data_IF_705647196032
#
_entry.id   IF_705647196032
#
_cell.length_a   1.000
_cell.length_b   1.000
_cell.length_c   1.000
_cell.angle_alpha   90.00
_cell.angle_beta   90.00
_cell.angle_gamma   90.00
#
_symmetry.space_group_name_H-M   'P 1'
#
loop_
_entity.id
_entity.type
_entity.pdbx_description
1 polymer ?
#
# COMPACT_ATOMS: atom_id res chain seq x y z
N UNK A 1 12.41 24.03 -19.45
CA UNK A 1 11.88 24.30 -17.82
C UNK A 1 10.16 23.56 -18.16
N UNK A 2 10.28 22.32 -17.59
CA UNK A 2 9.36 21.61 -17.14
C UNK A 2 9.91 20.26 -16.68
N UNK A 3 9.66 20.35 -15.03
CA UNK A 3 9.84 19.36 -14.39
C UNK A 3 9.58 19.19 -12.98
N UNK A 4 8.34 20.05 -12.30
CA UNK A 4 7.96 19.87 -11.67
C UNK A 4 8.43 18.58 -10.53
N UNK A 5 9.31 18.60 -9.92
CA UNK A 5 9.59 17.42 -9.04
C UNK A 5 8.35 17.42 -8.34
N UNK A 6 7.55 15.86 -8.61
CA UNK A 6 6.73 16.08 -7.89
C UNK A 6 7.05 15.86 -6.40
N UNK A 7 6.35 16.89 -5.41
CA UNK A 7 6.75 17.23 -3.90
C UNK A 7 6.09 15.49 -3.56
N UNK A 8 7.10 15.08 -2.53
CA UNK A 8 6.48 13.87 -1.92
C UNK A 8 5.40 14.63 -1.02
N UNK A 9 4.23 13.91 -0.73
CA UNK A 9 3.40 14.36 0.10
C UNK A 9 3.33 14.44 1.20
N UNK A 10 2.92 15.43 2.41
CA UNK A 10 3.07 15.96 3.51
C UNK A 10 2.80 14.59 4.82
N UNK A 11 3.25 14.46 5.57
CA UNK A 11 2.58 13.64 6.70
C UNK A 11 1.00 13.95 7.22
N UNK A 12 0.52 15.01 7.01
CA UNK A 12 -0.75 15.73 7.25
C UNK A 12 -1.50 15.25 6.22
N UNK A 13 -1.08 15.07 4.53
CA UNK A 13 -1.68 14.80 3.54
C UNK A 13 -1.94 13.37 3.34
N UNK A 14 -1.08 12.49 4.21
CA UNK A 14 -0.62 11.23 3.67
C UNK A 14 -2.20 10.60 5.03
N UNK A 15 -1.87 11.27 6.11
CA UNK A 15 -2.31 10.81 7.46
C UNK A 15 -4.21 11.09 6.50
N UNK A 16 -4.71 12.50 6.46
CA UNK A 16 -5.95 12.98 5.63
C UNK A 16 -6.11 11.90 5.15
N UNK A 17 -5.91 11.27 3.70
CA UNK A 17 -6.03 10.68 2.97
C UNK A 17 -6.11 9.35 3.51
N UNK A 18 -5.13 8.39 4.52
CA UNK A 18 -5.57 7.40 5.39
C UNK A 18 -6.78 7.16 6.40
N UNK A 19 -7.75 8.75 6.81
CA UNK A 19 -8.78 8.66 7.38
C UNK A 19 -9.69 8.81 6.45
N UNK A 20 -9.43 9.32 5.43
CA UNK A 20 -10.72 8.66 4.21
C UNK A 20 -11.50 7.52 3.75
N UNK A 21 -10.04 6.62 4.09
CA UNK A 21 -10.49 4.93 3.60
C UNK A 21 -11.05 4.42 4.14
N UNK A 22 -11.87 4.76 5.17
CA UNK A 22 -12.12 3.96 6.02
C UNK A 22 -12.96 3.22 5.42
N UNK A 23 -13.34 1.60 5.54
CA UNK A 23 -14.55 0.66 4.59
C UNK A 23 -15.45 0.39 6.07
N UNK A 24 -16.79 -0.04 5.68
CA UNK A 24 -17.77 -0.42 6.43
C UNK A 24 -17.55 -2.02 6.88
N UNK A 25 -16.52 -3.05 6.10
CA UNK A 25 -16.51 -4.15 6.72
C UNK A 25 -15.51 -4.91 5.89
N UNK A 26 -15.06 -5.96 5.60
CA UNK A 26 -13.86 -6.57 4.87
C UNK A 26 -14.01 -7.82 5.43
N UNK A 27 -14.98 -8.95 4.06
CA UNK A 27 -15.22 -10.17 4.24
C UNK A 27 -13.88 -10.62 3.25
N UNK A 28 -14.31 -11.75 3.21
CA UNK A 28 -13.82 -12.69 1.99
C UNK A 28 -14.17 -12.44 0.57
N UNK A 29 -15.30 -12.06 0.36
CA UNK A 29 -15.55 -11.43 -1.02
C UNK A 29 -15.44 -9.71 -1.09
N UNK A 30 -15.44 -9.59 -0.06
CA UNK A 30 -14.88 -7.57 -0.20
C UNK A 30 -13.52 -7.56 -0.88
N UNK A 31 -12.51 -8.31 -0.05
CA UNK A 31 -10.77 -8.61 -0.47
C UNK A 31 -10.69 -9.35 -1.86
N UNK A 32 -11.82 -10.05 -2.48
CA UNK A 32 -11.64 -10.57 -3.61
C UNK A 32 -12.09 -9.70 -4.72
N UNK A 33 -13.30 -9.00 -4.59
CA UNK A 33 -14.09 -7.73 -5.10
C UNK A 33 -12.75 -6.59 -5.48
N UNK A 34 -12.13 -6.03 -4.16
CA UNK A 34 -11.06 -5.10 -4.18
C UNK A 34 -9.44 -5.60 -4.87
N UNK A 35 -9.45 -6.67 -5.40
CA UNK A 35 -8.25 -7.30 -5.81
C UNK A 35 -8.75 -7.63 -7.13
N UNK A 36 -9.88 -7.88 -7.55
CA UNK A 36 -10.05 -7.87 -8.78
C UNK A 36 -10.46 -6.43 -9.26
N UNK A 37 -10.77 -5.46 -8.57
CA UNK A 37 -11.00 -3.69 -9.46
C UNK A 37 -9.63 -3.35 -9.71
N UNK A 38 -8.65 -3.62 -8.59
CA UNK A 38 -6.97 -3.47 -8.75
C UNK A 38 -6.81 -4.07 -9.98
N UNK A 39 -6.42 -5.18 -9.95
CA UNK A 39 -6.40 -6.45 -11.04
C UNK A 39 -6.61 -5.55 -12.65
N UNK A 40 -8.07 -5.23 -13.15
CA UNK A 40 -9.13 -4.89 -14.04
C UNK A 40 -8.43 -3.33 -14.19
N UNK A 41 -8.23 -2.03 -13.35
CA UNK A 41 -7.28 -1.30 -13.57
C UNK A 41 -6.27 -0.98 -13.88
N UNK A 42 -5.33 -2.09 -13.00
CA UNK A 42 -4.05 -2.22 -13.74
C UNK A 42 -3.74 -3.03 -15.59
N UNK A 43 -4.62 -3.55 -15.39
CA UNK A 43 -4.79 -4.60 -16.75
C UNK A 43 -5.07 -3.53 -17.87
N UNK A 44 -5.90 -2.37 -17.77
CA UNK A 44 -6.18 -1.20 -18.69
C UNK A 44 -5.29 -0.35 -18.62
N UNK A 45 -4.43 -0.19 -17.93
CA UNK A 45 -2.82 0.77 -18.16
C UNK A 45 -2.32 0.10 -18.39
N UNK A 46 -1.85 -1.72 -18.68
CA UNK A 46 -0.75 -2.55 -19.11
C UNK A 46 0.24 -2.33 -18.20
N UNK A 47 -0.09 -1.99 -16.69
CA UNK A 47 0.98 -2.04 -15.68
C UNK A 47 1.87 -3.50 -14.88
N UNK A 48 2.93 -3.26 -15.27
CA UNK A 48 3.78 -4.43 -14.79
C UNK A 48 3.99 -4.83 -12.94
N UNK A 49 2.76 -4.37 -12.50
CA UNK A 49 2.27 -4.79 -10.60
C UNK A 49 2.17 -6.37 -10.58
N UNK A 50 2.55 -6.20 -9.27
CA UNK A 50 2.18 -7.58 -8.50
C UNK A 50 0.66 -6.51 -7.44
N UNK A 51 -0.11 -7.15 -7.68
CA UNK A 51 -1.94 -7.10 -6.49
C UNK A 51 -1.89 -8.05 -5.55
N UNK A 52 -2.16 -7.08 -4.02
CA UNK A 52 -2.49 -8.19 -3.47
C UNK A 52 -3.20 -7.78 -1.85
N UNK A 53 -4.19 -8.36 -1.37
CA UNK A 53 -5.18 -8.29 -0.18
C UNK A 53 -4.77 -8.46 0.70
N UNK A 54 -4.47 -8.80 2.57
CA UNK A 54 -4.56 -9.23 3.42
C UNK A 54 -5.57 -8.77 4.37
N UNK A 55 -5.97 -9.76 5.13
CA UNK A 55 -6.60 -9.83 6.77
C UNK A 55 -6.45 -10.32 7.35
N UNK A 56 -5.78 -9.79 9.05
CA UNK A 56 -5.14 -10.55 9.86
C UNK A 56 -4.24 -11.65 9.45
N UNK A 57 -3.24 -11.01 8.69
CA UNK A 57 -1.93 -12.13 8.15
C UNK A 57 -2.53 -12.90 7.16
N UNK A 58 -3.40 -13.15 7.07
CA UNK A 58 -3.80 -14.23 5.91
C UNK A 58 -3.84 -13.64 4.68
N UNK A 59 -3.34 -14.11 3.78
CA UNK A 59 -3.62 -13.47 1.80
C UNK A 59 -5.16 -14.03 1.14
N UNK A 60 -5.80 -13.15 0.64
CA UNK A 60 -6.92 -13.07 1.07
C UNK A 60 -7.01 -13.38 -0.44
N UNK A 61 -6.35 -12.33 -1.39
CA UNK A 61 -6.12 -12.19 -2.69
C UNK A 61 -4.55 -11.70 -3.19
N UNK A 62 -4.30 -12.32 -4.21
CA UNK A 62 -2.86 -12.13 -5.05
C UNK A 62 -2.99 -12.55 -6.58
N UNK A 63 -2.33 -11.20 -7.37
CA UNK A 63 -2.31 -11.33 -8.60
C UNK A 63 -0.92 -10.90 -9.36
N UNK A 64 -0.24 -11.74 -10.03
CA UNK A 64 0.67 -10.95 -10.75
C UNK A 64 0.94 -10.42 -12.11
N UNK A 65 0.61 -9.56 -12.55
CA UNK A 65 0.36 -8.87 -13.84
C UNK A 65 1.85 -8.97 -14.82
N UNK A 66 1.38 -9.26 -16.37
CA UNK A 66 2.69 -9.28 -16.88
C UNK A 66 3.58 -8.20 -16.67
N UNK A 67 4.64 -8.64 -16.99
CA UNK A 67 6.52 -7.91 -16.68
C UNK A 67 6.38 -7.74 -15.21
N UNK A 68 5.43 -8.41 -13.74
CA UNK A 68 5.56 -8.36 -12.76
C UNK A 68 6.82 -9.59 -12.70
N UNK A 69 7.47 -9.61 -11.25
CA UNK A 69 8.15 -10.66 -11.20
C UNK A 69 8.01 -11.04 -9.39
N UNK A 70 8.83 -12.31 -9.15
CA UNK A 70 8.57 -12.77 -7.61
C UNK A 70 9.17 -11.45 -6.78
N UNK A 71 10.59 -10.79 -7.57
CA UNK A 71 10.84 -9.58 -6.63
C UNK A 71 10.05 -8.33 -5.85
N UNK A 72 8.85 -8.21 -6.83
CA UNK A 72 7.72 -7.20 -7.08
C UNK A 72 6.93 -8.39 -5.17
N UNK A 73 6.48 -9.37 -5.59
CA UNK A 73 6.02 -10.20 -4.18
C UNK A 73 6.66 -10.10 -3.26
N UNK A 74 8.13 -9.65 -3.14
CA UNK A 74 8.83 -9.95 -2.06
C UNK A 74 8.75 -8.29 -1.52
N UNK A 75 9.05 -7.74 -2.68
CA UNK A 75 8.72 -6.02 -1.93
C UNK A 75 7.27 -5.74 -1.50
N UNK A 76 6.43 -6.82 -1.57
CA UNK A 76 4.67 -6.29 -1.34
C UNK A 76 4.91 -6.57 -0.29
N UNK A 77 5.30 -8.04 0.38
CA UNK A 77 4.89 -8.82 1.80
C UNK A 77 6.04 -7.98 2.67
N UNK A 78 7.41 -6.72 2.22
CA UNK A 78 8.15 -5.89 3.15
C UNK A 78 6.99 -4.81 3.21
N UNK A 79 6.66 -4.23 2.43
CA UNK A 79 5.84 -2.70 2.24
C UNK A 79 4.49 -3.47 3.38
N UNK A 80 3.73 -4.06 3.16
CA UNK A 80 2.68 -4.89 4.04
C UNK A 80 2.82 -5.06 5.40
N UNK A 81 3.90 -5.45 5.81
CA UNK A 81 4.55 -5.79 7.00
C UNK A 81 4.84 -4.43 8.01
N UNK A 82 5.42 -3.40 6.85
CA UNK A 82 5.29 -2.18 7.66
C UNK A 82 3.72 -1.38 8.03
N UNK A 83 2.95 -1.47 7.28
CA UNK A 83 1.58 -1.77 6.94
C UNK A 83 1.32 -2.16 8.30
N UNK A 84 0.73 -3.19 9.00
CA UNK A 84 0.58 -4.42 10.00
C UNK A 84 1.31 -3.93 11.13
N UNK A 85 2.76 -3.22 10.64
CA UNK A 85 3.69 -2.61 12.67
C UNK A 85 2.77 -1.28 12.61
N UNK A 86 2.79 -0.61 12.30
CA UNK A 86 2.55 0.95 12.18
C UNK A 86 1.46 1.35 12.21
N UNK A 87 0.65 0.53 11.60
CA UNK A 87 -1.33 1.01 11.30
C UNK A 87 -1.12 2.16 10.58
N UNK A 88 -0.29 2.51 9.60
CA UNK A 88 0.10 3.58 8.53
C UNK A 88 0.41 3.19 6.96
N UNK A 89 0.34 3.66 6.17
CA UNK A 89 0.96 3.38 4.92
C UNK A 89 2.12 3.11 4.82
N UNK A 90 2.61 2.05 3.96
CA UNK A 90 4.07 1.94 3.40
C UNK A 90 4.50 3.66 3.25
N UNK A 91 4.38 4.20 2.66
CA UNK A 91 4.27 5.77 1.47
C UNK A 91 4.80 6.81 3.18
N UNK A 92 3.42 6.76 4.20
CA UNK A 92 3.62 7.13 5.10
C UNK A 92 4.74 7.38 5.43
N UNK A 93 5.43 5.94 6.36
CA UNK A 93 6.48 5.45 7.41
C UNK A 93 7.70 5.52 6.37
N UNK A 94 7.68 6.01 4.86
CA UNK A 94 8.90 6.33 4.08
C UNK A 94 9.01 7.69 4.30
N UNK A 95 8.27 8.75 4.21
CA UNK A 95 8.10 10.15 4.31
C UNK A 95 8.16 10.45 5.85
N UNK A 96 8.13 10.18 7.03
CA UNK A 96 8.68 9.79 8.19
C UNK A 96 10.12 9.62 8.80
N UNK A 97 10.41 8.65 8.20
CA UNK A 97 12.18 8.24 7.69
C UNK A 97 12.76 9.43 6.93
N UNK A 98 11.90 9.89 6.09
CA UNK A 98 12.97 10.74 5.09
C UNK A 98 13.28 12.36 6.40
N UNK A 99 12.29 13.04 6.90
CA UNK A 99 11.90 13.97 7.45
C UNK A 99 12.45 13.73 8.74
N UNK A 100 12.69 12.48 9.45
CA UNK A 100 13.53 12.49 10.55
C UNK A 100 15.13 11.94 10.09
N UNK A 101 15.56 12.04 8.79
CA UNK A 101 16.39 11.38 8.55
C UNK A 101 17.39 10.33 8.78
N UNK A 102 16.34 9.09 8.97
CA UNK A 102 16.65 7.85 9.53
C UNK A 102 16.45 6.54 8.57
N UNK A 103 16.18 5.49 9.04
CA UNK A 103 15.96 4.23 8.68
C UNK A 103 15.08 3.61 8.99
N UNK A 104 14.07 2.89 9.15
CA UNK A 104 13.44 1.80 9.91
C UNK A 104 14.56 0.83 11.28
N UNK A 105 15.38 0.45 10.31
CA UNK A 105 16.47 -0.36 10.91
C UNK A 105 16.93 0.40 12.09
N UNK A 106 17.51 1.66 11.64
CA UNK A 106 18.67 2.32 12.11
C UNK A 106 17.22 2.51 13.91
N UNK A 107 15.90 3.01 13.47
CA UNK A 107 15.28 3.96 15.15
C UNK A 107 14.23 2.09 15.32
N UNK A 108 13.67 1.60 14.42
CA UNK A 108 12.98 0.74 15.18
C UNK A 108 13.48 -0.81 14.98
N UNK A 109 14.77 -0.93 14.77
CA UNK A 109 15.25 -2.50 14.87
C UNK A 109 14.56 -3.21 13.75
N UNK A 110 14.07 -2.91 12.86
CA UNK A 110 13.40 -3.73 11.97
C UNK A 110 14.35 -3.98 10.73
N UNK A 111 15.02 -5.16 10.33
CA UNK A 111 15.65 -5.57 9.26
C UNK A 111 14.92 -5.52 7.75
N UNK A 112 16.15 -4.89 6.73
CA UNK A 112 15.47 -3.95 5.59
C UNK A 112 15.13 -5.65 4.81
N UNK A 113 15.37 -6.48 4.98
CA UNK A 113 15.32 -7.97 4.75
C UNK A 113 13.36 -8.39 4.58
N UNK A 114 13.16 -7.30 6.01
CA UNK A 114 11.71 -8.29 6.22
C UNK A 114 10.95 -6.37 6.28
N UNK A 115 11.16 -5.45 6.28
CA UNK A 115 10.59 -4.76 6.00
C UNK A 115 11.17 -3.66 5.31
N UNK A 116 9.79 -2.42 4.47
CA UNK A 116 10.61 -1.70 3.62
C UNK A 116 9.42 -0.56 3.63
N UNK A 117 9.81 0.60 4.08
CA UNK A 117 9.72 2.11 4.08
C UNK A 117 9.51 2.71 2.26
N UNK A 118 8.39 2.59 1.75
CA UNK A 118 8.56 2.61 0.11
C UNK A 118 6.35 2.46 -0.11
N UNK A 119 6.04 3.43 -0.73
CA UNK A 119 5.01 3.33 -0.98
C UNK A 119 4.26 2.39 -1.84
N UNK A 120 3.37 1.91 -2.11
CA UNK A 120 2.47 0.99 -2.40
C UNK A 120 2.01 -0.31 -1.37
N UNK A 121 1.66 0.24 -0.28
CA UNK A 121 0.86 -0.75 0.56
C UNK A 121 -0.04 -0.04 1.81
N UNK A 122 -1.47 -0.16 1.63
CA UNK A 122 -2.20 0.89 2.39
C UNK A 122 -2.85 0.33 3.40
N UNK A 123 -3.07 1.01 4.67
CA UNK A 123 -3.99 0.17 5.50
C UNK A 123 -5.34 -0.23 5.53
N UNK A 124 -6.07 -1.05 5.30
CA UNK A 124 -7.76 -1.37 5.16
C UNK A 124 -8.08 -0.90 6.63
N UNK A 125 -8.51 -0.07 6.95
CA UNK A 125 -9.28 0.26 8.38
C UNK A 125 -10.98 0.24 8.09
N UNK A 126 -11.64 -0.66 9.12
CA UNK A 126 -12.73 -0.53 9.16
C UNK A 126 -13.59 0.00 10.27
N UNK A 127 -14.33 0.75 10.05
CA UNK A 127 -15.36 1.41 11.06
C UNK A 127 -15.15 0.83 12.32
N UNK A 128 -14.94 1.45 13.44
CA UNK A 128 -15.35 1.35 14.97
C UNK A 128 -14.44 -0.27 14.75
N UNK A 129 -13.19 -0.72 14.38
CA UNK A 129 -12.79 -1.84 14.72
C UNK A 129 -10.87 -1.11 14.30
N UNK A 130 -10.84 -0.49 13.52
CA UNK A 130 -9.59 -0.45 13.71
C UNK A 130 -8.75 -0.77 12.29
N UNK A 131 -7.56 -0.92 12.30
CA UNK A 131 -6.70 -1.21 11.10
C UNK A 131 -7.08 -2.68 11.05
N UNK A 132 -7.29 -3.62 10.12
CA UNK A 132 -7.56 -5.53 10.06
C UNK A 132 -6.84 -6.13 9.09
N UNK A 133 -6.10 -5.16 7.82
CA UNK A 133 -5.69 -5.39 7.01
C UNK A 133 -4.79 -4.65 6.26
N UNK A 134 -4.05 -4.63 5.51
CA UNK A 134 -3.83 -3.89 4.07
C UNK A 134 -3.95 -4.66 2.39
N UNK A 135 -3.94 -3.79 1.53
CA UNK A 135 -4.00 -3.50 0.27
C UNK A 135 -2.61 -2.71 -0.23
N UNK A 136 -1.94 -3.38 -1.44
CA UNK A 136 -1.17 -2.62 -2.18
C UNK A 136 -0.82 -3.37 -3.55
N UNK A 137 -0.19 -2.44 -4.15
CA UNK A 137 0.50 -2.98 -5.27
C UNK A 137 2.35 -3.11 -4.97
N UNK A 138 2.88 -3.80 -5.98
CA UNK A 138 4.32 -3.20 -6.27
C UNK A 138 5.09 -3.63 -7.78
N UNK A 139 5.35 -2.34 -8.33
CA UNK A 139 5.91 -2.36 -9.75
C UNK A 139 5.97 -1.62 -10.06
N UNK A 140 5.80 -0.08 -10.14
CA UNK A 140 5.78 1.35 -10.27
C UNK A 140 6.55 2.07 -9.46
N UNK A 141 7.16 3.43 -9.36
CA UNK A 141 7.67 3.92 -8.52
C UNK A 141 6.83 4.50 -7.50
N UNK A 142 7.48 4.59 -6.30
CA UNK A 142 6.93 4.14 -5.13
C UNK A 142 5.87 5.22 -4.80
N UNK A 143 5.79 6.28 -5.60
CA UNK A 143 4.73 6.97 -4.99
C UNK A 143 3.57 6.85 -6.16
N UNK A 144 3.52 6.24 -7.36
CA UNK A 144 2.68 5.58 -8.42
C UNK A 144 2.13 4.72 -7.61
N UNK A 145 3.21 3.76 -7.09
CA UNK A 145 2.77 2.61 -5.91
C UNK A 145 1.14 2.88 -5.51
N UNK A 146 1.71 3.78 -4.50
CA UNK A 146 0.96 4.24 -3.48
C UNK A 146 -0.36 5.02 -4.14
N UNK A 147 -0.31 5.76 -4.89
CA UNK A 147 -1.46 6.69 -5.76
C UNK A 147 -2.21 5.45 -6.43
N UNK A 148 -1.90 4.57 -7.34
CA UNK A 148 -2.79 3.71 -7.62
C UNK A 148 -3.51 2.73 -6.50
N UNK A 149 -3.12 2.64 -5.53
CA UNK A 149 -3.51 1.68 -4.55
C UNK A 149 -4.97 2.70 -3.66
N UNK A 150 -5.08 4.12 -3.61
CA UNK A 150 -5.79 4.82 -3.03
C UNK A 150 -6.99 5.25 -3.77
N UNK A 151 -6.48 5.39 -5.27
CA UNK A 151 -7.32 5.46 -6.28
C UNK A 151 -8.05 4.46 -6.46
N UNK A 152 -7.91 2.67 -6.15
CA UNK A 152 -8.30 1.90 -6.04
C UNK A 152 -9.50 1.87 -4.70
N UNK A 153 -8.71 2.16 -3.75
CA UNK A 153 -9.79 2.47 -2.71
C UNK A 153 -10.55 3.27 -2.38
N UNK A 154 -10.64 4.67 -2.80
CA UNK A 154 -11.55 5.56 -2.99
C UNK A 154 -13.07 5.39 -4.10
N UNK A 155 -12.87 4.30 -5.18
CA UNK A 155 -13.69 3.67 -6.06
C UNK A 155 -15.09 2.76 -4.58
N UNK A 156 -14.35 1.96 -3.61
CA UNK A 156 -15.12 1.08 -2.53
C UNK A 156 -16.41 2.03 -1.84
N UNK A 157 -17.63 1.40 -2.10
CA UNK A 157 -18.69 2.37 -0.76
C UNK A 157 -17.89 2.57 0.14
N UNK A 158 -18.63 3.63 0.82
CA UNK A 158 -18.35 3.61 2.53
C UNK A 158 -19.35 3.83 3.35
#
# INVERSE_FOLDING_TARGET
MSADRESWPTLDELLREENELELAGLSETDAYELGMLAVAAATEQRLPVSVGVWRAGRQLFHCGLPGSTADNDAWLRRKGRVVMRFEHSSLYMARLCQDKQVTLADRYGLPASRYAAAGGAVPLRVRGTGVVGWVGVSGLPQLDDHRFVVDILRKLPR
#
